data_IF_566907214889
#
_entry.id   IF_566907214889
#
_cell.length_a   1.000
_cell.length_b   1.000
_cell.length_c   1.000
_cell.angle_alpha   90.00
_cell.angle_beta   90.00
_cell.angle_gamma   90.00
#
_symmetry.space_group_name_H-M   'P 1'
#
loop_
_entity.id
_entity.type
_entity.pdbx_description
1 polymer ?
#
# COMPACT_ATOMS: atom_id res chain seq x y z
N UNK A 1 -6.25 7.89 -18.83
CA UNK A 1 -7.45 7.98 -17.51
C UNK A 1 -6.72 7.61 -16.39
N UNK A 2 -6.90 8.02 -15.05
CA UNK A 2 -6.50 8.41 -13.61
C UNK A 2 -7.31 6.83 -13.36
N UNK A 3 -7.73 5.82 -14.01
CA UNK A 3 -8.39 4.87 -13.11
C UNK A 3 -7.09 3.13 -12.95
N UNK A 4 -7.41 2.89 -11.94
CA UNK A 4 -6.41 2.14 -11.09
C UNK A 4 -6.93 0.65 -11.98
N UNK A 5 -6.25 0.31 -13.10
CA UNK A 5 -6.00 -0.96 -13.79
C UNK A 5 -5.17 -2.30 -13.11
N UNK A 6 -4.19 -1.94 -12.64
CA UNK A 6 -3.39 -3.05 -11.91
C UNK A 6 -2.49 -2.51 -10.80
N UNK A 7 -2.49 -3.69 -9.48
CA UNK A 7 -2.08 -3.28 -8.38
C UNK A 7 -0.99 -4.80 -8.15
N UNK A 8 -0.05 -4.53 -8.06
CA UNK A 8 1.19 -5.78 -7.57
C UNK A 8 1.79 -5.30 -5.81
N UNK A 9 1.75 -6.29 -5.32
CA UNK A 9 2.43 -6.22 -4.07
C UNK A 9 3.64 -7.30 -4.06
N UNK A 10 4.94 -6.98 -3.67
CA UNK A 10 6.05 -8.03 -3.29
C UNK A 10 6.92 -7.54 -2.18
N UNK A 11 7.61 -8.70 -1.76
CA UNK A 11 8.42 -8.25 -0.56
C UNK A 11 9.44 -8.35 -0.76
N UNK A 12 10.01 -7.11 -0.27
CA UNK A 12 11.48 -6.63 -0.43
C UNK A 12 12.40 -6.34 1.20
N UNK A 13 13.43 -5.73 0.74
CA UNK A 13 14.32 -5.67 1.99
C UNK A 13 14.47 -4.18 2.92
N UNK A 14 14.03 -3.84 4.18
CA UNK A 14 14.25 -2.16 4.63
C UNK A 14 15.99 -2.61 4.73
N UNK A 15 16.43 -1.41 5.00
CA UNK A 15 17.65 -1.09 5.33
C UNK A 15 18.44 -1.76 6.32
N UNK A 16 17.60 -2.63 7.32
CA UNK A 16 17.90 -3.65 8.11
C UNK A 16 17.81 -4.89 7.75
N UNK A 17 17.84 -5.26 6.45
CA UNK A 17 18.06 -6.43 6.19
C UNK A 17 16.13 -7.59 6.26
N UNK A 18 15.55 -6.64 7.04
CA UNK A 18 13.89 -7.39 7.54
C UNK A 18 13.26 -7.13 6.08
N UNK A 19 11.99 -8.56 5.75
CA UNK A 19 11.09 -8.32 5.02
C UNK A 19 10.30 -6.90 5.02
N UNK A 20 10.03 -6.31 3.92
CA UNK A 20 8.58 -5.17 4.07
C UNK A 20 8.09 -5.24 2.62
N UNK A 21 6.85 -4.54 2.62
CA UNK A 21 5.84 -4.81 1.61
C UNK A 21 6.64 -3.69 0.84
N UNK A 22 6.46 -3.67 -0.72
CA UNK A 22 6.58 -2.52 -1.82
C UNK A 22 5.12 -3.04 -3.08
N UNK A 23 4.52 -1.90 -3.18
CA UNK A 23 3.24 -1.93 -4.37
C UNK A 23 3.99 -1.12 -5.09
N UNK A 24 3.35 -2.09 -6.31
CA UNK A 24 3.01 -1.17 -8.33
C UNK A 24 1.26 -0.72 -7.79
N UNK A 25 1.29 0.43 -8.58
CA UNK A 25 0.04 0.68 -8.96
C UNK A 25 0.16 1.22 -10.95
N UNK A 26 -0.32 0.62 -11.22
CA UNK A 26 -0.66 1.11 -12.91
C UNK A 26 -2.11 1.70 -13.17
N UNK A 27 -2.16 2.84 -13.78
CA UNK A 27 -3.25 3.37 -14.43
C UNK A 27 -3.28 3.08 -15.91
N UNK A 28 -4.79 2.95 -16.38
CA UNK A 28 -5.21 3.10 -17.82
C UNK A 28 -4.42 3.55 -18.52
N UNK A 29 -3.96 5.01 -18.59
CA UNK A 29 -3.28 5.73 -18.82
C UNK A 29 -1.90 5.13 -19.58
N UNK A 30 -1.59 4.57 -18.41
CA UNK A 30 -0.03 3.78 -18.65
C UNK A 30 0.77 4.53 -17.31
N UNK A 31 0.39 5.49 -16.58
CA UNK A 31 0.84 6.05 -15.41
C UNK A 31 1.47 5.36 -14.50
N UNK A 32 1.88 5.31 -13.33
CA UNK A 32 2.55 3.98 -12.60
C UNK A 32 2.94 4.43 -11.88
N UNK A 33 3.05 4.07 -10.51
CA UNK A 33 3.79 4.59 -8.63
C UNK A 33 3.95 3.37 -7.91
N UNK A 34 4.94 3.46 -7.43
CA UNK A 34 5.55 2.84 -6.21
C UNK A 34 6.04 2.99 -5.29
N UNK A 35 5.72 2.31 -4.04
CA UNK A 35 6.36 2.52 -2.13
C UNK A 35 6.56 1.47 -1.94
N UNK A 36 7.56 2.14 -1.12
CA UNK A 36 8.11 0.83 -0.11
C UNK A 36 7.21 1.69 0.91
N UNK A 37 7.08 0.60 1.87
CA UNK A 37 6.52 0.77 3.67
C UNK A 37 7.65 1.14 4.39
N UNK A 38 7.64 1.91 5.15
CA UNK A 38 9.00 1.84 6.04
C UNK A 38 8.69 0.35 7.52
N UNK A 39 9.33 0.14 7.54
CA UNK A 39 9.11 -1.20 9.30
C UNK A 39 9.60 -0.32 10.08
N UNK A 40 8.34 0.19 10.86
CA UNK A 40 8.48 0.29 12.22
C UNK A 40 9.24 -0.42 13.87
N UNK A 41 9.87 0.20 13.98
CA UNK A 41 10.38 0.15 15.73
C UNK A 41 9.22 0.06 17.28
N UNK A 42 8.60 0.83 16.80
CA UNK A 42 7.52 1.20 17.69
C UNK A 42 6.19 -0.02 17.90
N UNK A 43 6.11 -0.11 19.22
CA UNK A 43 4.60 -0.75 19.36
C UNK A 43 3.61 -0.32 20.17
N UNK A 44 3.68 0.77 19.47
CA UNK A 44 2.37 1.86 20.41
C UNK A 44 1.19 1.11 20.41
N UNK A 45 0.33 1.00 21.76
CA UNK A 45 -0.72 -0.31 21.87
C UNK A 45 -1.93 1.04 20.65
N UNK A 46 -2.10 2.15 20.59
CA UNK A 46 -3.12 2.54 19.30
C UNK A 46 -2.62 3.11 18.03
N UNK A 47 -1.24 2.41 17.85
CA UNK A 47 -0.90 2.66 16.64
C UNK A 47 -1.35 1.46 15.34
N UNK A 48 -1.14 1.89 14.23
CA UNK A 48 -1.62 0.71 13.25
C UNK A 48 -0.92 -0.53 12.96
N UNK A 49 -1.58 -1.59 12.90
CA UNK A 49 -0.59 -2.96 13.19
C UNK A 49 -0.15 -3.19 11.84
N UNK A 50 1.06 -3.29 12.01
CA UNK A 50 2.06 -4.03 10.92
C UNK A 50 1.27 -5.74 10.35
N UNK A 51 1.42 -6.32 9.65
CA UNK A 51 0.72 -7.65 9.24
C UNK A 51 1.98 -8.24 9.05
N UNK A 52 2.51 -9.47 10.17
CA UNK A 52 3.73 -10.17 9.81
C UNK A 52 3.33 -11.16 9.71
N UNK A 53 4.55 -12.22 8.69
CA UNK A 53 3.92 -13.48 8.51
C UNK A 53 4.39 -14.61 10.43
N UNK A 54 5.04 -14.29 11.08
CA UNK A 54 5.41 -15.25 12.13
C UNK A 54 6.03 -16.65 11.69
N UNK A 55 6.51 -17.55 12.64
CA UNK A 55 7.31 -18.49 12.13
C UNK A 55 8.52 -18.25 12.29
N UNK A 56 9.23 -19.21 11.62
CA UNK A 56 11.05 -19.03 11.28
C UNK A 56 11.21 -18.61 9.96
N UNK A 57 10.85 -17.94 9.02
CA UNK A 57 11.23 -17.44 7.98
C UNK A 57 11.34 -15.64 8.52
N UNK A 58 12.58 -15.51 8.21
CA UNK A 58 13.39 -13.97 8.91
C UNK A 58 13.05 -13.84 10.31
N UNK A 59 13.08 -14.95 10.79
CA UNK A 59 12.67 -14.35 12.16
C UNK A 59 11.19 -14.20 12.41
N UNK A 60 10.34 -14.56 11.82
CA UNK A 60 9.05 -14.14 11.75
C UNK A 60 8.45 -12.83 11.44
N UNK A 61 9.35 -12.44 11.00
CA UNK A 61 9.48 -10.90 10.46
C UNK A 61 8.81 -10.94 8.57
N UNK A 62 8.58 -12.07 7.95
CA UNK A 62 8.24 -12.06 6.50
C UNK A 62 6.82 -11.32 6.98
N UNK A 63 6.82 -10.99 5.33
CA UNK A 63 5.37 -9.69 5.03
C UNK A 63 4.65 -11.04 4.07
N UNK A 64 4.83 -12.20 3.51
CA UNK A 64 3.71 -12.55 2.46
C UNK A 64 2.45 -12.51 2.55
N UNK A 65 2.05 -12.52 3.75
CA UNK A 65 0.28 -12.35 3.91
C UNK A 65 0.21 -10.93 3.83
N UNK A 66 0.41 -10.09 4.27
CA UNK A 66 0.26 -8.60 3.92
C UNK A 66 0.45 -8.67 2.20
N UNK A 67 1.78 -9.06 1.48
CA UNK A 67 1.75 -9.14 0.24
C UNK A 67 0.80 -9.68 -0.32
N UNK A 68 0.16 -10.69 -0.08
CA UNK A 68 -1.13 -11.66 -0.16
C UNK A 68 -2.55 -10.25 -0.64
N UNK A 69 -2.52 -10.12 0.57
CA UNK A 69 -3.62 -9.07 1.07
C UNK A 69 -3.63 -8.02 -0.05
N UNK A 70 -2.31 -7.18 0.07
CA UNK A 70 -2.22 -6.16 -1.78
C UNK A 70 -2.62 -7.01 -2.92
N UNK A 71 -2.50 -8.12 -3.31
CA UNK A 71 -2.64 -8.77 -4.51
C UNK A 71 -3.93 -9.28 -4.58
N UNK A 72 -4.74 -9.62 -3.55
CA UNK A 72 -5.83 -10.34 -3.47
C UNK A 72 -6.99 -9.03 -3.10
N UNK A 73 -7.59 -9.01 -1.70
CA UNK A 73 -8.81 -8.21 -1.15
C UNK A 73 -8.18 -6.79 -1.36
N UNK A 74 -7.09 -6.16 -1.45
CA UNK A 74 -7.34 -4.64 -1.31
C UNK A 74 -7.10 -4.05 -2.76
N UNK A 75 -6.51 -4.99 -3.90
CA UNK A 75 -6.43 -5.09 -5.57
C UNK A 75 -7.50 -5.17 -5.64
N UNK A 76 -8.97 -5.72 -5.15
CA UNK A 76 -10.26 -5.76 -5.60
C UNK A 76 -10.83 -3.93 -5.31
N UNK A 77 -10.73 -4.20 -4.06
CA UNK A 77 -11.12 -2.92 -3.59
C UNK A 77 -11.23 -2.10 -4.32
N UNK A 78 -9.98 -1.57 -4.99
CA UNK A 78 -9.55 -0.38 -5.32
C UNK A 78 -9.56 -0.60 -7.31
N UNK A 79 -9.36 -1.81 -7.92
CA UNK A 79 -9.42 -1.99 -9.18
C UNK A 79 -10.34 -0.72 -9.86
N UNK A 80 -10.89 -0.14 -11.03
CA UNK A 80 -11.35 0.79 -11.36
C UNK A 80 -11.78 2.02 -10.66
N UNK A 81 -11.73 2.29 -9.65
CA UNK A 81 -11.98 3.91 -9.15
C UNK A 81 -10.70 4.56 -9.55
N UNK A 82 -11.01 5.98 -10.05
CA UNK A 82 -9.89 7.30 -9.88
C UNK A 82 -9.16 6.87 -8.91
N UNK A 83 -7.68 6.92 -9.40
CA UNK A 83 -6.47 7.86 -8.36
C UNK A 83 -6.71 9.10 -7.90
N UNK A 84 -7.09 9.94 -8.89
CA UNK A 84 -6.90 11.35 -8.59
C UNK A 84 -8.27 11.41 -6.91
N UNK A 85 -9.04 10.55 -6.89
CA UNK A 85 -9.99 10.34 -5.24
C UNK A 85 -8.97 9.75 -4.67
N UNK A 86 -7.48 10.16 -3.89
CA UNK A 86 -7.13 9.64 -2.84
C UNK A 86 -7.85 9.17 -1.91
N UNK A 87 -8.85 10.00 -1.19
CA UNK A 87 -9.73 9.63 -0.28
C UNK A 87 -10.86 8.77 -0.20
N UNK A 88 -11.09 8.54 -1.94
CA UNK A 88 -12.03 7.55 -1.61
C UNK A 88 -11.05 6.29 -1.71
N UNK A 89 -10.27 6.05 -2.34
CA UNK A 89 -9.17 4.71 -2.67
C UNK A 89 -8.69 4.73 -1.37
N UNK A 90 -8.55 5.68 -0.10
CA UNK A 90 -8.35 5.33 1.13
C UNK A 90 -9.11 4.68 1.81
N UNK A 91 -10.49 5.55 2.16
CA UNK A 91 -11.54 4.92 2.42
C UNK A 91 -12.14 3.30 2.05
N UNK A 92 -12.01 2.95 0.52
CA UNK A 92 -12.10 2.01 0.43
C UNK A 92 -11.16 0.51 0.92
N UNK A 93 -9.85 1.17 1.27
CA UNK A 93 -9.17 0.52 1.66
C UNK A 93 -9.19 0.26 3.08
N UNK A 94 -9.33 1.13 4.11
CA UNK A 94 -10.13 0.99 5.17
C UNK A 94 -11.18 0.11 5.74
N UNK A 95 -12.15 0.36 4.40
CA UNK A 95 -13.69 -0.37 4.45
C UNK A 95 -13.30 -2.05 4.13
N UNK A 96 -12.62 -2.23 3.32
CA UNK A 96 -12.07 -3.90 2.77
C UNK A 96 -11.67 -4.04 4.37
N UNK A 97 -10.31 -3.35 4.92
CA UNK A 97 -9.88 -4.15 6.20
C UNK A 97 -11.01 -4.37 7.41
N UNK A 98 -11.77 -2.75 7.90
CA UNK A 98 -12.98 -3.30 8.48
C UNK A 98 -12.45 -3.49 10.12
N UNK A 99 -11.06 -3.10 10.12
CA UNK A 99 -10.55 -2.77 11.75
C UNK A 99 -9.79 -1.44 11.55
N UNK A 100 -10.27 -0.60 13.28
CA UNK A 100 -9.97 0.71 13.07
C UNK A 100 -8.09 0.44 13.29
N UNK A 101 -7.76 -0.36 13.88
CA UNK A 101 -6.31 -0.88 14.28
C UNK A 101 -5.39 -0.88 12.35
N UNK A 102 -6.18 -1.12 11.38
CA UNK A 102 -5.60 -2.12 10.33
C UNK A 102 -4.77 -3.00 10.39
N UNK A 103 -5.02 -3.90 11.21
CA UNK A 103 -4.75 -5.11 12.23
C UNK A 103 -4.91 -6.86 10.68
N UNK A 104 -6.31 -6.74 9.94
CA UNK A 104 -7.02 -7.80 9.21
C UNK A 104 -6.00 -7.63 8.29
N UNK A 105 -6.06 -6.85 7.38
CA UNK A 105 -5.31 -6.45 6.07
C UNK A 105 -4.00 -6.08 6.14
N UNK A 106 -3.44 -5.48 7.35
CA UNK A 106 -1.93 -5.03 7.57
C UNK A 106 -1.92 -3.17 6.89
N UNK A 107 -1.79 -2.20 8.04
CA UNK A 107 -1.24 -1.26 8.22
C UNK A 107 -0.19 -1.22 6.88
N UNK A 108 0.36 -2.02 6.84
CA UNK A 108 1.90 -1.78 5.77
C UNK A 108 1.17 -2.20 4.01
N UNK A 109 0.02 -3.24 4.10
CA UNK A 109 -0.56 -3.41 2.72
C UNK A 109 -1.10 -1.79 2.31
N UNK A 110 -1.79 -1.49 3.44
CA UNK A 110 -2.66 -0.45 2.75
C UNK A 110 -1.96 0.64 2.91
N UNK A 111 -0.71 0.91 3.40
CA UNK A 111 -0.08 2.37 3.44
C UNK A 111 0.66 2.19 1.49
N UNK A 112 1.04 0.89 1.80
CA UNK A 112 2.00 0.84 0.54
C UNK A 112 1.08 1.39 -0.31
N UNK A 113 -0.61 0.31 -0.60
CA UNK A 113 -1.31 0.73 -2.19
C UNK A 113 -1.94 2.31 -2.13
N UNK A 114 -2.33 2.90 -1.10
CA UNK A 114 -2.51 4.36 -0.62
C UNK A 114 -1.09 5.06 -1.57
N UNK A 115 -0.02 5.01 -0.85
CA UNK A 115 1.02 5.96 -1.52
C UNK A 115 1.09 5.72 -2.88
N UNK A 116 1.31 4.60 -3.17
CA UNK A 116 1.63 4.02 -4.80
C UNK A 116 0.52 4.78 -5.66
N UNK A 117 -0.63 4.36 -5.00
CA UNK A 117 -1.69 5.65 -6.00
C UNK A 117 -2.24 6.89 -5.95
N UNK A 118 -1.04 7.61 -4.89
CA UNK A 118 -0.94 9.28 -5.01
C UNK A 118 0.62 9.05 -5.77
N UNK A 119 1.30 8.17 -5.98
CA UNK A 119 2.29 8.30 -7.07
C UNK A 119 1.72 8.38 -8.14
N UNK A 120 1.11 7.22 -8.54
CA UNK A 120 1.05 6.91 -9.85
C UNK A 120 0.09 8.31 -10.35
N UNK A 121 -0.76 8.90 -9.16
CA UNK A 121 -1.64 9.97 -9.78
C UNK A 121 -0.98 11.34 -9.96
N UNK A 122 0.13 11.58 -9.20
CA UNK A 122 0.92 12.63 -9.32
C UNK A 122 1.65 12.70 -10.46
N UNK A 123 1.87 11.11 -10.73
CA UNK A 123 3.07 10.81 -12.37
C UNK A 123 1.52 11.49 -13.25
N UNK A 124 0.72 10.82 -13.61
CA UNK A 124 -0.73 11.06 -14.08
C UNK A 124 -0.69 12.57 -14.76
N UNK A 125 -0.64 13.27 -13.72
CA UNK A 125 -0.52 14.87 -14.00
C UNK A 125 0.53 15.60 -14.18
N UNK A 126 1.33 14.82 -14.24
CA UNK A 126 2.77 15.44 -14.76
C UNK A 126 3.01 16.47 -13.73
N UNK A 127 3.18 16.34 -12.25
CA UNK A 127 3.40 16.57 -11.40
C UNK A 127 4.16 16.32 -10.14
N UNK A 128 5.28 16.80 -10.00
CA UNK A 128 6.21 15.93 -8.17
C UNK A 128 5.00 16.19 -7.43
N UNK A 129 5.71 14.75 -6.97
CA UNK A 129 4.59 14.56 -5.69
C UNK A 129 4.17 15.14 -4.44
N UNK A 130 5.07 16.38 -4.08
CA UNK A 130 5.02 17.45 -3.49
C UNK A 130 4.30 18.10 -3.27
N UNK A 131 3.82 18.89 -5.00
CA UNK A 131 2.98 19.41 -5.49
C UNK A 131 1.73 19.41 -5.70
N UNK A 132 1.73 17.49 -6.39
CA UNK A 132 0.28 16.94 -6.65
C UNK A 132 -0.31 16.98 -5.01
N UNK A 133 0.64 16.75 -4.03
CA UNK A 133 -0.23 16.22 -3.00
C UNK A 133 -0.28 17.42 -1.73
N UNK A 134 0.09 19.06 -1.96
CA UNK A 134 0.45 19.66 -1.59
C UNK A 134 -0.44 21.09 -2.12
N UNK A 135 -0.53 21.09 -3.04
CA UNK A 135 -0.63 22.20 -4.47
C UNK A 135 0.67 23.19 -4.46
#
# INVERSE_FOLDING_TARGET
MSTIEVVVGRQVLDSRGNPTVEVDVHLDSGASGRAIVPSGASTGMFEAVELRDGGDAWGGKGVTIAVANVNGELAAAVRGMDAYDQRAVDRALCDADGTDDKGRLGANAILGLSLATARAAAVEADAPLFRYVGG
#
